data_IF_364561702572
#
_entry.id   IF_364561702572
#
_cell.length_a   1.000
_cell.length_b   1.000
_cell.length_c   1.000
_cell.angle_alpha   90.00
_cell.angle_beta   90.00
_cell.angle_gamma   90.00
#
_symmetry.space_group_name_H-M   'P 1'
#
loop_
_entity.id
_entity.type
_entity.pdbx_description
1 polymer ?
#
# COMPACT_ATOMS: atom_id res chain seq x y z
N UNK A 1 2.43 11.43 8.50
CA UNK A 1 0.63 10.29 8.53
C UNK A 1 1.88 9.24 8.76
N UNK A 2 1.16 8.55 9.52
CA UNK A 2 1.00 6.92 9.72
C UNK A 2 -0.15 6.08 8.56
N UNK A 3 0.15 5.06 7.33
CA UNK A 3 -0.61 4.49 7.10
C UNK A 3 -0.29 2.59 7.33
N UNK A 4 -1.02 2.36 7.97
CA UNK A 4 -0.85 0.81 8.44
C UNK A 4 -1.23 0.03 6.69
N UNK A 5 0.09 -0.62 6.67
CA UNK A 5 -0.65 -1.67 5.66
C UNK A 5 -0.10 -2.56 5.51
N UNK A 6 -0.95 -3.80 4.78
CA UNK A 6 -0.35 -5.32 4.87
C UNK A 6 -0.12 -6.13 3.74
N UNK A 7 0.75 -6.49 3.14
CA UNK A 7 0.28 -7.36 2.11
C UNK A 7 -0.02 -8.64 1.71
N UNK A 8 -1.14 -8.69 0.93
CA UNK A 8 -2.34 -9.74 1.35
C UNK A 8 -2.71 -10.84 0.74
N UNK A 9 -1.57 -11.26 -0.28
CA UNK A 9 -1.50 -12.25 -1.41
C UNK A 9 -1.47 -13.78 -0.02
N UNK A 10 -2.12 -14.28 -0.17
CA UNK A 10 -2.42 -15.71 0.65
C UNK A 10 -0.96 -16.91 0.60
N UNK A 11 -0.30 -16.59 -0.95
CA UNK A 11 0.63 -17.75 -0.76
C UNK A 11 2.34 -16.55 -0.51
N UNK A 12 3.24 -17.24 -0.44
CA UNK A 12 4.29 -16.66 -0.19
C UNK A 12 5.01 -16.48 -2.07
N UNK A 13 4.77 -14.72 -1.87
CA UNK A 13 5.11 -14.39 -3.22
C UNK A 13 6.32 -14.29 -3.63
N UNK A 14 6.50 -14.98 -4.93
CA UNK A 14 8.06 -15.07 -5.59
C UNK A 14 8.83 -13.78 -5.45
N UNK A 15 8.24 -12.19 -5.65
CA UNK A 15 9.07 -11.25 -5.36
C UNK A 15 8.14 -10.41 -4.53
N UNK A 16 9.08 -9.29 -3.66
CA UNK A 16 8.39 -8.76 -2.39
C UNK A 16 7.65 -7.73 -3.12
N UNK A 17 6.66 -7.06 -2.10
CA UNK A 17 5.86 -5.90 -2.94
C UNK A 17 6.37 -4.77 -2.44
N UNK A 18 6.86 -4.37 -3.66
CA UNK A 18 7.61 -2.75 -3.60
C UNK A 18 5.92 -1.52 -3.66
N UNK A 19 5.95 -0.74 -3.05
CA UNK A 19 5.11 0.53 -3.15
C UNK A 19 5.96 1.73 -3.40
N UNK A 20 5.65 2.32 -4.34
CA UNK A 20 5.67 4.49 -4.09
C UNK A 20 4.53 4.32 -3.63
N UNK A 21 5.07 5.54 -2.92
CA UNK A 21 4.07 6.56 -2.28
C UNK A 21 4.26 8.05 -2.75
N UNK A 22 3.29 8.61 -3.40
CA UNK A 22 3.23 10.08 -3.73
C UNK A 22 1.96 10.76 -3.42
N UNK A 23 2.33 12.09 -2.55
CA UNK A 23 1.73 12.98 -2.42
C UNK A 23 1.56 14.10 -3.43
N UNK A 24 0.46 14.69 -3.91
CA UNK A 24 -0.17 15.63 -4.89
C UNK A 24 1.12 15.36 -6.05
N UNK A 25 0.84 14.23 -6.37
CA UNK A 25 2.17 13.21 -7.49
C UNK A 25 3.82 13.53 -7.50
N UNK A 26 4.08 13.96 -6.20
CA UNK A 26 5.08 14.36 -5.66
C UNK A 26 5.65 12.61 -4.68
N UNK A 27 6.76 12.19 -5.52
CA UNK A 27 7.43 10.83 -4.35
C UNK A 27 7.77 11.47 -3.61
N UNK A 28 7.20 10.81 -2.62
CA UNK A 28 7.51 11.33 -0.64
C UNK A 28 8.67 9.93 -0.14
N UNK A 29 7.77 8.48 -0.79
CA UNK A 29 8.43 7.47 0.10
C UNK A 29 8.42 6.11 -0.84
N UNK A 30 9.55 5.29 -0.89
CA UNK A 30 9.57 3.63 -1.18
C UNK A 30 9.43 2.83 -0.21
N UNK A 31 8.46 1.89 -0.24
CA UNK A 31 8.60 0.95 0.65
C UNK A 31 8.68 -0.63 -0.05
N UNK A 32 9.19 -1.44 0.52
CA UNK A 32 9.29 -2.92 0.07
C UNK A 32 8.95 -3.80 1.90
N UNK A 33 7.60 -4.33 1.35
CA UNK A 33 6.25 -4.58 2.42
C UNK A 33 6.99 -6.04 2.20
N UNK A 34 7.49 -6.76 3.67
CA UNK A 34 6.75 -8.34 4.26
C UNK A 34 5.72 -8.93 4.05
N UNK A 35 5.88 -9.72 3.48
CA UNK A 35 4.83 -10.79 3.25
C UNK A 35 3.72 -11.05 4.92
N UNK A 36 2.65 -10.99 4.59
CA UNK A 36 1.84 -10.97 5.31
C UNK A 36 2.42 -11.01 7.12
N UNK A 37 2.50 -9.17 6.95
CA UNK A 37 2.50 -9.09 8.30
C UNK A 37 2.11 -7.12 7.81
N UNK A 38 1.41 -6.55 9.02
CA UNK A 38 1.24 -5.27 9.27
C UNK A 38 2.67 -4.35 9.30
N UNK A 39 2.60 -3.43 8.62
CA UNK A 39 3.90 -2.13 8.39
C UNK A 39 3.19 -1.09 8.80
N UNK A 40 3.63 -0.25 9.22
CA UNK A 40 3.27 0.89 9.99
C UNK A 40 3.82 1.93 8.59
N UNK A 41 3.71 2.60 7.58
CA UNK A 41 4.38 3.31 6.93
C UNK A 41 4.16 4.95 7.58
N UNK A 42 5.44 5.60 7.60
CA UNK A 42 5.17 6.80 7.96
C UNK A 42 6.08 7.67 6.77
N UNK A 43 4.72 8.13 6.29
CA UNK A 43 5.10 9.58 5.56
C UNK A 43 5.33 10.38 6.23
N UNK A 44 6.15 11.63 5.14
CA UNK A 44 6.20 12.79 5.55
C UNK A 44 5.16 13.76 4.28
N UNK A 45 4.52 14.78 4.78
CA UNK A 45 3.17 15.76 4.13
C UNK A 45 4.11 16.75 3.60
N UNK A 46 4.84 16.85 2.62
CA UNK A 46 5.64 17.75 2.19
C UNK A 46 4.27 19.51 1.64
N UNK A 47 5.17 20.41 2.23
CA UNK A 47 4.18 21.56 2.10
C UNK A 47 2.23 21.31 2.43
N UNK A 48 2.06 21.18 3.51
CA UNK A 48 1.08 20.53 4.13
C UNK A 48 -0.02 22.11 4.63
N UNK A 49 0.09 22.95 3.60
CA UNK A 49 -0.65 24.08 3.50
C UNK A 49 -2.31 23.84 3.08
N UNK A 50 -2.33 22.72 2.22
CA UNK A 50 -3.77 22.77 1.35
C UNK A 50 -4.62 21.95 2.38
N UNK A 51 -5.64 22.30 2.74
CA UNK A 51 -7.07 21.74 3.32
C UNK A 51 -7.30 20.14 2.58
N UNK A 52 -6.76 19.65 1.37
CA UNK A 52 -6.60 18.68 1.28
C UNK A 52 -5.34 18.18 0.04
N UNK A 53 -4.91 16.44 0.05
CA UNK A 53 -4.27 16.34 -0.42
C UNK A 53 -4.30 15.18 -1.37
N UNK A 54 -3.74 14.57 -2.39
CA UNK A 54 -4.13 13.10 -3.14
C UNK A 54 -3.20 12.47 -2.74
N UNK A 55 -3.02 11.07 -1.56
CA UNK A 55 -2.47 10.09 -1.52
C UNK A 55 -2.43 9.13 -2.84
N UNK A 56 -1.33 8.56 -3.39
CA UNK A 56 -1.25 7.74 -4.51
C UNK A 56 -0.08 6.74 -4.11
N UNK A 57 -1.22 5.20 -4.21
CA UNK A 57 -0.05 4.32 -4.13
C UNK A 57 0.10 3.18 -5.50
N UNK A 58 1.81 3.29 -5.78
CA UNK A 58 1.94 2.24 -6.65
C UNK A 58 2.29 1.40 -6.36
N UNK A 59 2.11 -0.14 -6.71
CA UNK A 59 2.12 -1.26 -6.71
C UNK A 59 3.36 -2.23 -7.57
N UNK A 60 4.18 -2.75 -7.26
CA UNK A 60 5.37 -3.56 -7.92
C UNK A 60 4.64 -5.13 -8.84
N UNK A 61 3.30 -5.28 -7.69
CA UNK A 61 2.56 -6.31 -8.22
C UNK A 61 1.29 -6.44 -7.77
N UNK A 62 0.59 -7.00 -7.97
CA UNK A 62 -1.07 -7.56 -7.70
C UNK A 62 -1.21 -9.14 -7.68
N UNK A 63 -2.44 -9.64 -7.35
CA UNK A 63 -2.99 -11.01 -7.17
C UNK A 63 -4.72 -10.94 -8.03
N UNK A 64 -4.71 -11.96 -7.99
CA UNK A 64 -6.23 -12.65 -8.56
C UNK A 64 -7.01 -13.39 -7.63
N UNK A 65 -7.92 -13.31 -6.52
CA UNK A 65 -8.09 -14.64 -5.64
C UNK A 65 -8.51 -15.95 -6.41
N UNK A 66 -9.35 -15.23 -7.67
CA UNK A 66 -9.90 -16.61 -8.98
C UNK A 66 -8.51 -17.43 -9.22
N UNK A 67 -7.77 -16.76 -9.80
CA UNK A 67 -6.60 -17.16 -10.32
C UNK A 67 -5.67 -17.96 -9.49
N UNK A 68 -6.02 -18.03 -7.72
CA UNK A 68 -5.14 -18.92 -6.87
C UNK A 68 -6.24 -20.00 -6.72
N UNK A 69 -7.03 -19.95 -6.74
CA UNK A 69 -8.56 -21.00 -6.83
C UNK A 69 -8.88 -20.48 -5.16
N UNK A 70 -9.01 -19.47 -4.51
CA UNK A 70 -9.24 -18.82 -3.48
C UNK A 70 -11.12 -18.87 -3.46
N UNK A 71 -11.91 -18.08 -3.88
CA UNK A 71 -12.89 -17.62 -3.97
C UNK A 71 -13.36 -17.35 -5.86
N UNK A 72 -14.24 -17.15 -6.28
CA UNK A 72 -14.33 -16.21 -7.91
C UNK A 72 -14.33 -15.07 -7.96
N UNK A 73 -13.82 -14.28 -6.67
CA UNK A 73 -14.01 -12.68 -7.04
C UNK A 73 -11.90 -12.62 -7.95
N UNK A 74 -12.76 -11.60 -8.85
CA UNK A 74 -12.03 -11.77 -10.17
C UNK A 74 -11.20 -10.31 -10.21
N UNK A 75 -11.51 -9.59 -8.89
CA UNK A 75 -10.47 -7.98 -8.73
C UNK A 75 -9.57 -8.35 -8.43
N UNK A 76 -8.51 -7.52 -9.21
CA UNK A 76 -7.12 -7.39 -8.82
C UNK A 76 -7.08 -6.83 -7.71
N UNK A 77 -6.06 -7.31 -6.95
CA UNK A 77 -6.39 -7.19 -5.07
C UNK A 77 -4.98 -6.86 -5.05
N UNK A 78 -4.22 -6.46 -4.02
CA UNK A 78 -2.86 -5.98 -3.54
C UNK A 78 -2.93 -5.95 -2.07
N UNK A 79 -2.86 -4.39 -1.47
CA UNK A 79 -2.57 -4.07 -0.16
C UNK A 79 -3.36 -3.92 0.10
N UNK A 80 -3.99 -4.71 1.91
CA UNK A 80 -5.13 -4.18 2.79
C UNK A 80 -4.20 -2.58 3.36
N UNK A 81 -5.35 -1.49 2.99
CA UNK A 81 -5.05 -0.25 3.41
C UNK A 81 -5.97 0.07 5.52
N UNK A 82 -5.55 0.04 6.44
CA UNK A 82 -5.85 0.36 7.90
C UNK A 82 -6.00 1.96 8.03
N UNK A 83 -6.78 2.04 8.77
CA UNK A 83 -7.21 2.99 9.14
C UNK A 83 -5.78 4.10 9.63
N UNK A 84 -5.68 4.98 8.81
CA UNK A 84 -4.39 5.89 9.09
C UNK A 84 -4.70 6.98 10.43
N UNK A 85 -3.10 7.71 10.21
CA UNK A 85 -3.43 8.45 11.80
C UNK A 85 -2.49 9.82 11.14
N UNK A 86 -2.99 11.19 11.61
CA UNK A 86 -1.85 12.15 11.47
C UNK A 86 -1.19 11.94 12.73
N UNK A 87 0.50 12.12 12.60
CA UNK A 87 1.21 12.41 13.59
C UNK A 87 0.96 13.90 14.68
N UNK A 88 0.41 14.17 15.01
CA UNK A 88 0.29 15.70 15.88
C UNK A 88 1.90 16.27 15.85
#
# INVERSE_FOLDING_TARGET
>A
MIIPMKDTIPIEPQKPLSIKIFVDNLLVKKVKMEHDKWTDVQIDIPYFTKNRFTLTLTFSRSWVPKEIGLTPDTRELGIRVGEYRFID
#
